data_IF_708681524594
#
_entry.id   IF_708681524594
#
_cell.length_a   1.000
_cell.length_b   1.000
_cell.length_c   1.000
_cell.angle_alpha   90.00
_cell.angle_beta   90.00
_cell.angle_gamma   90.00
#
_symmetry.space_group_name_H-M   'P 1'
#
loop_
_entity.id
_entity.type
_entity.pdbx_description
1 polymer ?
#
# COMPACT_ATOMS: atom_id res chain seq x y z
N UNK A 1 13.60 3.01 9.07
CA UNK A 1 12.95 3.68 10.55
C UNK A 1 11.78 2.93 10.93
N UNK A 2 11.81 1.97 12.18
CA UNK A 2 10.54 1.29 12.70
C UNK A 2 9.89 2.42 12.57
N UNK A 3 8.25 1.50 13.17
CA UNK A 3 7.26 2.47 13.46
C UNK A 3 7.33 2.84 14.76
N UNK A 4 6.69 4.21 14.95
CA UNK A 4 6.63 3.97 17.04
C UNK A 4 5.89 3.20 17.39
N UNK A 5 5.65 3.28 18.50
CA UNK A 5 4.72 2.92 19.64
C UNK A 5 3.25 3.21 19.33
N UNK A 6 3.31 4.94 19.24
CA UNK A 6 1.44 5.23 19.01
C UNK A 6 1.05 4.39 17.41
N UNK A 7 2.33 4.66 16.44
CA UNK A 7 1.41 3.90 15.09
C UNK A 7 1.32 2.92 15.22
N UNK A 8 2.00 1.73 15.84
CA UNK A 8 1.74 -0.02 16.34
C UNK A 8 0.31 0.31 17.11
N UNK A 9 -0.39 0.93 17.53
CA UNK A 9 -1.51 1.09 18.54
C UNK A 9 -2.35 1.57 17.64
N UNK A 10 -2.24 2.40 17.29
CA UNK A 10 -3.19 2.51 15.69
C UNK A 10 -3.44 1.90 14.83
N UNK A 11 -2.23 0.70 14.67
CA UNK A 11 -3.00 -0.56 13.61
C UNK A 11 -3.75 -1.52 14.10
N UNK A 12 -3.15 -1.83 15.37
CA UNK A 12 -3.98 -2.79 16.53
C UNK A 12 -5.65 -2.50 16.56
N UNK A 13 -5.62 -0.96 17.07
CA UNK A 13 -7.21 -0.43 16.92
C UNK A 13 -7.90 -0.31 15.43
N UNK A 14 -7.33 0.04 14.25
CA UNK A 14 -8.08 0.19 13.08
C UNK A 14 -8.80 -1.72 13.20
N UNK A 15 -7.74 -2.80 13.25
CA UNK A 15 -8.19 -4.16 12.98
C UNK A 15 -9.10 -4.58 14.15
N UNK A 16 -9.01 -3.88 15.30
CA UNK A 16 -9.99 -4.22 16.37
C UNK A 16 -11.16 -3.57 15.81
N UNK A 17 -11.33 -1.82 15.12
CA UNK A 17 -12.58 -1.53 14.78
C UNK A 17 -12.95 -2.60 13.81
N UNK A 18 -12.44 -3.16 12.63
CA UNK A 18 -12.89 -4.53 11.65
C UNK A 18 -13.56 -4.95 12.44
N UNK A 19 -13.26 -6.14 13.57
CA UNK A 19 -13.87 -6.90 14.11
C UNK A 19 -14.28 -8.29 13.76
N UNK A 20 -15.38 -8.61 13.44
CA UNK A 20 -15.32 -10.45 12.89
C UNK A 20 -15.24 -10.06 11.31
N UNK A 21 -15.24 -8.95 10.65
CA UNK A 21 -14.93 -8.77 9.39
C UNK A 21 -13.68 -8.59 9.12
N UNK A 22 -12.87 -8.55 9.94
CA UNK A 22 -10.98 -8.81 9.73
C UNK A 22 -10.75 -10.28 9.32
N UNK A 23 -10.73 -10.32 7.74
CA UNK A 23 -10.11 -11.76 7.58
C UNK A 23 -8.97 -11.45 7.31
N UNK A 24 -8.24 -13.13 6.80
CA UNK A 24 -7.13 -13.20 6.72
C UNK A 24 -6.88 -12.57 5.27
N UNK A 25 -7.13 -12.44 4.52
CA UNK A 25 -6.74 -11.65 2.63
C UNK A 25 -6.30 -10.15 3.75
N UNK A 26 -6.91 -9.72 4.59
CA UNK A 26 -7.30 -8.37 5.00
C UNK A 26 -5.75 -8.59 5.82
N UNK A 27 -5.38 -9.29 6.62
CA UNK A 27 -3.87 -9.53 7.41
C UNK A 27 -3.02 -9.70 6.61
N UNK A 28 -2.93 -10.43 5.21
CA UNK A 28 -2.16 -10.49 4.05
C UNK A 28 -1.78 -9.14 3.44
N UNK A 29 -2.19 -7.90 3.48
CA UNK A 29 -2.51 -6.72 2.75
C UNK A 29 -1.30 -5.90 4.04
N UNK A 30 -1.73 -5.80 5.46
CA UNK A 30 -0.87 -5.58 6.30
C UNK A 30 0.46 -5.70 6.37
N UNK A 31 0.76 -7.42 5.74
CA UNK A 31 1.59 -8.50 5.97
C UNK A 31 2.57 -8.19 5.35
N UNK A 32 1.98 -8.15 3.90
CA UNK A 32 2.93 -7.22 2.60
C UNK A 32 3.59 -5.95 2.72
N UNK A 33 2.81 -5.04 3.14
CA UNK A 33 3.19 -3.68 3.26
C UNK A 33 3.48 -3.21 3.95
N UNK A 34 3.64 -3.99 5.69
CA UNK A 34 4.17 -3.44 7.14
C UNK A 34 4.90 -4.56 7.82
N UNK A 35 4.86 -5.56 7.28
CA UNK A 35 5.36 -6.96 7.51
C UNK A 35 4.71 -8.15 8.25
N UNK A 36 3.42 -6.82 8.71
CA UNK A 36 2.35 -7.46 9.81
C UNK A 36 2.47 -7.03 10.87
N UNK A 37 1.15 -7.02 11.86
CA UNK A 37 1.01 -6.46 13.30
C UNK A 37 2.94 -6.82 13.99
N UNK A 38 2.94 -8.28 14.59
CA UNK A 38 4.19 -8.46 15.25
C UNK A 38 5.39 -7.76 14.70
N UNK A 39 5.49 -7.73 13.34
CA UNK A 39 6.92 -7.47 12.68
C UNK A 39 6.53 -6.07 12.15
N UNK A 40 5.21 -5.04 12.63
CA UNK A 40 5.74 -3.58 12.82
C UNK A 40 7.05 -3.22 13.42
N UNK A 41 7.82 -4.32 14.21
CA UNK A 41 8.91 -3.82 14.57
C UNK A 41 10.04 -4.08 13.68
N UNK A 42 9.83 -4.61 12.51
CA UNK A 42 10.64 -4.99 11.34
C UNK A 42 11.50 -3.49 10.47
N UNK A 43 12.47 -3.85 10.25
CA UNK A 43 13.50 -3.16 9.75
C UNK A 43 13.14 -2.55 8.58
N UNK A 44 11.99 -3.11 7.90
CA UNK A 44 11.40 -2.63 6.39
C UNK A 44 10.54 -1.38 6.51
N UNK A 45 9.89 -2.10 7.58
CA UNK A 45 8.60 -0.92 8.50
C UNK A 45 8.94 0.27 8.12
N UNK A 46 8.12 1.62 7.30
CA UNK A 46 8.15 2.34 7.01
C UNK A 46 7.37 3.59 7.51
N UNK A 47 6.96 4.70 7.55
CA UNK A 47 6.29 5.90 7.47
C UNK A 47 4.65 5.47 6.44
N UNK A 48 5.66 5.46 5.27
CA UNK A 48 4.52 5.54 4.17
C UNK A 48 3.65 4.30 4.25
N UNK A 49 4.37 3.02 4.36
CA UNK A 49 3.63 1.90 4.40
C UNK A 49 2.63 1.82 5.54
N UNK A 50 2.60 2.74 6.60
CA UNK A 50 1.87 2.84 7.83
C UNK A 50 0.94 4.06 7.07
N UNK A 51 1.08 4.78 6.78
CA UNK A 51 0.35 5.77 6.07
C UNK A 51 -1.18 5.00 5.21
N UNK A 52 -0.28 4.07 3.97
CA UNK A 52 -1.09 3.50 3.05
C UNK A 52 -1.84 2.59 3.62
N UNK A 53 -1.57 1.59 4.60
CA UNK A 53 -2.05 0.62 5.38
C UNK A 53 -3.27 1.40 6.05
N UNK A 54 -3.21 2.69 6.87
CA UNK A 54 -4.34 3.04 7.78
C UNK A 54 -5.21 3.95 6.83
N UNK A 55 -4.73 4.56 5.66
CA UNK A 55 -5.56 5.00 4.40
C UNK A 55 -6.36 3.44 4.17
N UNK A 56 -6.18 2.59 3.20
CA UNK A 56 -7.15 1.09 3.54
C UNK A 56 -7.46 0.81 4.17
N UNK A 57 -7.25 0.71 5.49
CA UNK A 57 -8.50 0.85 7.12
C UNK A 57 -9.37 1.76 6.71
N UNK A 58 -8.86 3.32 6.67
CA UNK A 58 -10.19 3.92 6.35
C UNK A 58 -11.23 3.67 5.28
N UNK A 59 -10.56 2.88 3.71
CA UNK A 59 -11.78 2.48 3.00
C UNK A 59 -12.22 1.52 3.43
N UNK A 60 -12.06 0.48 4.16
CA UNK A 60 -12.40 -0.80 4.61
C UNK A 60 -13.31 -0.48 5.75
N UNK A 61 -13.05 0.35 6.70
CA UNK A 61 -14.00 0.31 7.74
C UNK A 61 -15.18 1.64 7.70
N UNK A 62 -14.84 2.29 6.17
CA UNK A 62 -15.88 2.97 5.49
C UNK A 62 -17.27 1.71 4.76
N UNK A 63 -16.88 1.02 4.45
CA UNK A 63 -17.36 -0.23 3.62
C UNK A 63 -18.53 -0.58 4.88
N UNK A 64 -18.31 -1.24 5.82
CA UNK A 64 -19.15 -1.51 6.63
C UNK A 64 -19.70 -0.50 8.03
N UNK A 65 -19.91 0.76 7.50
CA UNK A 65 -19.70 1.78 7.99
C UNK A 65 -19.33 2.39 9.64
N UNK A 66 -18.05 2.15 9.86
CA UNK A 66 -17.41 2.36 11.10
C UNK A 66 -15.95 3.35 10.46
N UNK A 67 -15.11 3.72 11.27
CA UNK A 67 -14.85 4.71 11.03
C UNK A 67 -13.70 5.20 12.18
N UNK A 68 -12.53 5.73 11.92
CA UNK A 68 -11.21 5.86 12.69
C UNK A 68 -12.00 7.20 13.83
N UNK A 69 -12.22 7.13 14.64
CA UNK A 69 -12.74 8.10 15.56
C UNK A 69 -11.80 9.49 15.83
N UNK A 70 -10.82 9.56 15.37
CA UNK A 70 -9.65 10.90 15.67
C UNK A 70 -8.94 11.15 14.38
N UNK A 71 -8.94 10.58 13.54
CA UNK A 71 -8.43 10.43 12.31
C UNK A 71 -9.45 10.02 10.95
N UNK A 72 -10.52 10.78 10.96
CA UNK A 72 -11.71 10.47 10.02
C UNK A 72 -10.97 11.07 8.50
N UNK A 73 -11.18 9.87 7.74
CA UNK A 73 -9.96 10.47 6.27
C UNK A 73 -8.99 11.06 6.50
N UNK A 74 -7.86 11.63 6.81
CA UNK A 74 -6.80 11.83 7.26
C UNK A 74 -5.53 10.63 6.82
N UNK A 75 -6.18 9.43 7.11
CA UNK A 75 -4.69 8.93 5.94
C UNK A 75 -4.89 8.90 4.77
N UNK A 76 -6.22 8.81 4.14
CA UNK A 76 -6.58 8.81 2.83
C UNK A 76 -6.19 9.87 2.00
N UNK A 77 -6.23 10.84 2.82
CA UNK A 77 -5.91 12.56 2.30
C UNK A 77 -4.33 12.47 2.22
N UNK A 78 -3.75 12.21 3.51
CA UNK A 78 -2.06 11.92 3.32
C UNK A 78 -1.74 11.22 2.63
N UNK A 79 -2.67 9.89 2.30
CA UNK A 79 -1.89 8.57 1.21
C UNK A 79 -2.35 9.54 -0.34
N UNK A 80 -2.95 10.51 -0.62
CA UNK A 80 -3.29 11.11 -1.82
C UNK A 80 -2.01 12.02 -2.39
N UNK A 81 -0.83 12.08 -1.98
CA UNK A 81 0.08 12.77 -2.30
C UNK A 81 0.47 12.23 -3.39
N UNK A 82 0.69 13.35 -4.64
CA UNK A 82 0.98 13.16 -6.04
C UNK A 82 2.38 12.54 -6.34
N UNK A 83 2.30 11.32 -6.83
CA UNK A 83 3.44 10.72 -6.31
C UNK A 83 4.65 12.20 -8.18
N UNK A 84 5.72 11.67 -7.28
CA UNK A 84 7.21 12.54 -8.04
C UNK A 84 6.69 12.32 -9.74
N UNK A 85 6.95 13.00 -10.77
CA UNK A 85 7.52 12.38 -12.14
C UNK A 85 8.64 11.76 -12.30
N UNK A 86 9.81 11.52 -11.44
CA UNK A 86 10.54 11.12 -11.30
C UNK A 86 10.39 9.43 -10.98
N UNK A 87 9.45 9.20 -10.11
CA UNK A 87 8.80 7.79 -9.47
C UNK A 87 7.78 7.38 -10.95
N UNK A 88 7.41 7.82 -11.43
CA UNK A 88 6.68 7.08 -12.36
C UNK A 88 7.49 6.95 -13.64
N UNK A 89 8.08 8.11 -13.98
CA UNK A 89 9.23 7.54 -15.29
C UNK A 89 10.47 6.72 -14.52
N UNK A 90 10.27 6.32 -13.62
CA UNK A 90 11.25 4.81 -13.39
C UNK A 90 10.70 3.67 -13.45
N UNK A 91 8.84 3.66 -13.21
CA UNK A 91 8.23 2.78 -13.20
C UNK A 91 8.05 2.46 -14.43
N UNK A 92 7.96 2.81 -15.45
CA UNK A 92 7.52 3.48 -16.72
C UNK A 92 8.79 2.63 -17.52
N UNK A 93 9.72 2.89 -16.87
CA UNK A 93 11.19 2.54 -17.50
C UNK A 93 11.23 1.05 -17.22
N UNK A 94 11.30 0.52 -15.82
CA UNK A 94 11.36 -1.16 -15.51
C UNK A 94 10.13 -1.94 -16.17
N UNK A 95 9.26 -1.02 -16.22
CA UNK A 95 8.22 -2.15 -16.58
C UNK A 95 8.15 -2.36 -18.06
N UNK A 96 8.95 -0.96 -19.22
CA UNK A 96 9.14 -1.29 -20.45
C UNK A 96 10.68 -2.20 -20.49
N UNK A 97 10.99 -2.27 -19.82
CA UNK A 97 12.73 -3.21 -19.73
C UNK A 97 11.75 -5.03 -19.36
N UNK A 98 10.81 -5.02 -18.85
CA UNK A 98 9.82 -6.31 -18.99
C UNK A 98 8.81 -6.32 -19.93
N UNK A 99 8.87 -5.76 -20.89
CA UNK A 99 7.79 -5.68 -22.47
C UNK A 99 6.40 -5.77 -21.44
N UNK A 100 6.06 -4.94 -20.54
CA UNK A 100 4.50 -4.36 -20.00
C UNK A 100 4.13 -3.48 -20.50
N UNK A 101 2.98 -3.62 -21.10
CA UNK A 101 2.22 -2.18 -22.05
C UNK A 101 1.45 -1.30 -20.07
N UNK A 102 1.70 -0.41 -20.31
CA UNK A 102 1.17 0.82 -19.64
C UNK A 102 -0.23 0.10 -19.16
N UNK A 103 -1.01 -0.77 -19.74
CA UNK A 103 -2.70 -1.05 -18.84
C UNK A 103 -2.09 -2.18 -18.71
N UNK A 104 -1.21 -3.40 -18.30
CA UNK A 104 -0.53 -4.26 -17.46
C UNK A 104 0.33 -3.51 -16.33
N UNK A 105 0.33 -2.39 -16.37
CA UNK A 105 1.50 -2.15 -15.47
C UNK A 105 0.19 -1.55 -14.28
N UNK A 106 -0.74 -0.82 -15.10
CA UNK A 106 -1.93 -0.32 -13.89
C UNK A 106 -2.58 -1.41 -13.42
N UNK A 107 -2.32 -2.16 -14.06
CA UNK A 107 -3.50 -3.87 -13.98
C UNK A 107 -2.44 -4.41 -12.44
N UNK A 108 -1.23 -4.35 -12.73
CA UNK A 108 -0.49 -4.82 -11.19
C UNK A 108 -0.42 -3.82 -9.99
N UNK A 109 -0.55 -2.54 -10.52
CA UNK A 109 -0.78 -1.52 -9.42
C UNK A 109 -1.83 -1.38 -8.35
N UNK A 110 -2.67 -1.97 -9.29
CA UNK A 110 -4.11 -1.49 -8.51
C UNK A 110 -4.95 -2.86 -8.02
N UNK A 111 -3.67 -4.08 -8.69
CA UNK A 111 -4.33 -5.65 -8.34
C UNK A 111 -4.04 -5.99 -6.81
N UNK A 112 -4.55 -7.43 -6.51
CA UNK A 112 -4.94 -7.53 -5.01
C UNK A 112 -3.25 -7.20 -4.50
N UNK A 113 -2.09 -7.35 -4.76
CA UNK A 113 -0.81 -7.41 -4.49
C UNK A 113 -1.08 -6.04 -3.90
N UNK A 114 -1.55 -5.36 -4.48
CA UNK A 114 -1.01 -3.34 -3.79
C UNK A 114 -2.39 -3.08 -2.86
N UNK A 115 -2.70 -3.95 -2.27
CA UNK A 115 -4.11 -3.43 -0.96
C UNK A 115 -6.13 -3.51 -2.05
N UNK A 116 -5.56 -3.69 -3.56
CA UNK A 116 -6.55 -3.13 -4.00
C UNK A 116 -7.11 -2.32 -4.37
N UNK A 117 -7.00 -1.39 -5.28
CA UNK A 117 -6.96 -0.08 -5.26
C UNK A 117 -7.99 0.34 -6.31
N UNK A 118 -9.09 -0.13 -5.74
CA UNK A 118 -10.17 -0.19 -6.59
C UNK A 118 -10.71 1.31 -7.26
N UNK A 119 -11.03 1.66 -8.46
CA UNK A 119 -11.28 3.10 -8.57
C UNK A 119 -10.45 3.87 -9.24
N UNK A 120 -9.20 3.06 -9.36
CA UNK A 120 -7.77 4.00 -9.74
C UNK A 120 -7.80 3.43 -11.13
N UNK A 121 -7.74 4.65 -11.86
CA UNK A 121 -7.44 4.61 -13.82
C UNK A 121 -6.16 4.52 -14.29
N UNK A 122 -5.58 5.64 -13.38
CA UNK A 122 -4.41 6.09 -13.98
C UNK A 122 -3.14 6.07 -13.03
N UNK A 123 -1.90 5.97 -13.50
CA UNK A 123 -1.06 5.74 -12.68
C UNK A 123 -0.35 6.74 -11.63
N UNK A 124 -0.73 8.56 -12.26
CA UNK A 124 0.03 9.23 -11.51
C UNK A 124 -1.53 9.91 -10.11
N UNK A 125 -2.40 8.57 -10.46
CA UNK A 125 -3.86 8.75 -9.15
C UNK A 125 -3.13 7.81 -8.08
N UNK A 126 -1.85 6.98 -8.21
CA UNK A 126 -1.92 6.35 -7.81
C UNK A 126 -0.54 7.16 -6.41
N UNK A 127 -0.86 6.45 -5.44
CA UNK A 127 0.01 7.23 -4.36
C UNK A 127 1.26 6.98 -4.49
N UNK A 128 2.28 8.21 -3.91
CA UNK A 128 4.00 7.36 -3.90
C UNK A 128 4.49 5.95 -3.71
N UNK A 129 3.92 5.87 -2.47
CA UNK A 129 4.12 4.29 -1.83
C UNK A 129 3.82 3.11 -2.43
N UNK A 130 2.62 3.07 -2.88
CA UNK A 130 2.12 2.25 -3.83
C UNK A 130 3.06 2.27 -5.28
N UNK A 131 3.33 2.58 -5.63
CA UNK A 131 4.59 3.19 -6.92
C UNK A 131 5.90 2.65 -6.49
N UNK A 132 6.18 3.55 -5.28
CA UNK A 132 7.52 2.68 -4.71
C UNK A 132 7.55 0.96 -4.82
N UNK A 133 6.65 0.30 -4.22
CA UNK A 133 6.00 -0.44 -4.12
C UNK A 133 6.47 -1.61 -5.45
N UNK A 134 5.70 -1.08 -6.18
CA UNK A 134 5.55 -1.56 -8.19
C UNK A 134 7.25 -1.90 -8.36
N UNK A 135 7.84 -0.52 -7.98
CA UNK A 135 9.20 -0.83 -8.59
C UNK A 135 10.12 -1.18 -7.90
N UNK A 136 9.94 -1.71 -6.75
CA UNK A 136 10.91 -3.11 -5.94
C UNK A 136 10.13 -4.12 -6.73
N UNK A 137 9.14 -4.37 -6.42
CA UNK A 137 8.59 -5.76 -7.28
C UNK A 137 8.87 -6.17 -8.43
N UNK A 138 8.67 -5.28 -10.06
CA UNK A 138 9.20 -5.38 -10.94
C UNK A 138 10.80 -5.61 -11.17
N UNK A 139 11.31 -4.92 -10.44
CA UNK A 139 13.10 -4.70 -9.68
C UNK A 139 13.51 -6.10 -9.09
N UNK A 140 12.80 -6.88 -8.27
CA UNK A 140 12.92 -8.08 -7.92
C UNK A 140 12.34 -9.35 -9.22
N UNK A 141 11.61 -9.15 -10.01
CA UNK A 141 11.49 -9.31 -11.06
C UNK A 141 12.03 -10.31 -12.22
N UNK A 142 12.86 -8.67 -12.58
CA UNK A 142 14.25 -8.60 -13.49
C UNK A 142 15.38 -9.01 -13.01
N UNK A 143 15.55 -9.12 -11.84
CA UNK A 143 17.00 -9.65 -10.60
C UNK A 143 16.38 -11.20 -11.26
N UNK A 144 15.59 -12.11 -11.02
CA UNK A 144 15.37 -13.67 -11.47
C UNK A 144 15.15 -13.80 -12.72
N UNK A 145 15.20 -12.44 -14.05
CA UNK A 145 15.32 -13.34 -15.12
C UNK A 145 16.57 -13.24 -15.43
N UNK A 146 17.33 -12.50 -14.87
CA UNK A 146 19.00 -12.36 -14.95
C UNK A 146 20.00 -13.72 -14.25
N UNK A 147 19.46 -14.08 -13.39
CA UNK A 147 19.86 -15.28 -12.62
C UNK A 147 19.44 -16.72 -13.10
#
# INVERSE_FOLDING_TARGET
MSLTTGQKKALHQAARLMGPEFTDAMRRVVQINIGGFPSAASPKASRQGFIAVMAWYETELAKVGRQLARTPTYWRDELKRAPTAALLYRLRRLAGDLRWSEAALLAFVTGPHMANLDGVERLDAVSTYWLGRAIDALAAMMKRQKG
#
